data_IF_767711924070
#
_entry.id   IF_767711924070
#
_cell.length_a   1.000
_cell.length_b   1.000
_cell.length_c   1.000
_cell.angle_alpha   90.00
_cell.angle_beta   90.00
_cell.angle_gamma   90.00
#
_symmetry.space_group_name_H-M   'P 1'
#
loop_
_entity.id
_entity.type
_entity.pdbx_description
1 polymer ?
#
# COMPACT_ATOMS: atom_id res chain seq x y z
N UNK A 1 -10.71 -31.80 -7.43
CA UNK A 1 -10.75 -30.97 -7.92
C UNK A 1 -8.97 -31.63 -8.85
N UNK A 2 -9.00 -30.89 -10.05
CA UNK A 2 -8.10 -31.41 -10.92
C UNK A 2 -6.83 -30.52 -10.32
N UNK A 3 -5.70 -30.95 -10.72
CA UNK A 3 -4.32 -30.54 -10.35
C UNK A 3 -3.91 -29.12 -11.40
N UNK A 4 -3.56 -27.94 -10.97
CA UNK A 4 -3.49 -26.89 -11.87
C UNK A 4 -2.20 -27.75 -12.79
N UNK A 5 -2.28 -27.01 -13.95
CA UNK A 5 -1.11 -27.05 -15.26
C UNK A 5 -0.16 -25.93 -14.71
N UNK A 6 1.53 -26.47 -15.23
CA UNK A 6 2.13 -25.07 -14.60
C UNK A 6 1.84 -23.82 -15.28
N UNK A 7 1.29 -23.89 -16.68
CA UNK A 7 0.67 -22.92 -17.12
C UNK A 7 -0.25 -21.75 -16.70
N UNK A 8 -0.74 -22.62 -15.85
CA UNK A 8 -1.96 -22.29 -14.98
C UNK A 8 -1.05 -21.25 -13.85
N UNK A 9 0.12 -22.00 -12.61
CA UNK A 9 0.73 -21.30 -11.93
C UNK A 9 1.40 -20.18 -12.11
N UNK A 10 2.10 -20.57 -13.36
CA UNK A 10 2.39 -18.86 -14.14
C UNK A 10 1.78 -17.49 -14.20
N UNK A 11 0.46 -18.17 -14.99
CA UNK A 11 -0.29 -17.10 -15.10
C UNK A 11 -0.94 -16.18 -13.54
N UNK A 12 -0.82 -17.51 -12.61
CA UNK A 12 -1.46 -16.96 -11.08
C UNK A 12 -0.43 -15.94 -10.85
N UNK A 13 0.74 -16.36 -10.94
CA UNK A 13 2.04 -15.54 -10.09
C UNK A 13 2.18 -14.50 -10.75
N UNK A 14 2.28 -14.19 -12.08
CA UNK A 14 1.97 -13.08 -12.99
C UNK A 14 0.71 -11.96 -12.49
N UNK A 15 -0.24 -12.87 -12.23
CA UNK A 15 -1.31 -12.07 -11.72
C UNK A 15 -1.27 -11.19 -10.36
N UNK A 16 -0.72 -11.75 -8.99
CA UNK A 16 -0.20 -11.94 -8.48
C UNK A 16 0.49 -10.36 -7.89
N UNK A 17 1.60 -10.76 -8.79
CA UNK A 17 2.54 -9.46 -8.64
C UNK A 17 1.89 -8.36 -9.58
N UNK A 18 1.67 -8.66 -10.74
CA UNK A 18 0.63 -7.19 -11.02
C UNK A 18 -0.48 -6.34 -9.96
N UNK A 19 -1.39 -7.38 -9.41
CA UNK A 19 -2.76 -6.53 -8.77
C UNK A 19 -1.13 -6.03 -7.16
N UNK A 20 -0.32 -6.59 -6.72
CA UNK A 20 0.99 -6.30 -5.69
C UNK A 20 1.00 -5.06 -6.54
N UNK A 21 1.83 -4.66 -7.87
CA UNK A 21 1.85 -3.44 -8.14
C UNK A 21 0.84 -2.40 -8.03
N UNK A 22 0.23 -2.50 -8.44
CA UNK A 22 -1.44 -1.81 -7.91
C UNK A 22 -1.71 -1.20 -6.64
N UNK A 23 -1.56 -2.20 -6.02
CA UNK A 23 -1.49 -1.22 -4.73
C UNK A 23 -0.05 -0.80 -4.12
N UNK A 24 0.52 -1.21 -4.34
CA UNK A 24 1.98 -0.33 -4.13
C UNK A 24 2.03 0.84 -5.00
N UNK A 25 1.48 1.13 -5.78
CA UNK A 25 1.01 2.08 -6.62
C UNK A 25 -0.06 3.18 -5.90
N UNK A 26 -1.06 2.67 -5.21
CA UNK A 26 -2.19 3.38 -4.23
C UNK A 26 -1.35 3.61 -3.19
N UNK A 27 -0.57 3.09 -2.66
CA UNK A 27 0.85 3.76 -1.63
C UNK A 27 1.23 4.57 -1.73
N UNK A 28 1.62 4.94 -2.96
CA UNK A 28 2.70 5.57 -3.34
C UNK A 28 1.82 7.23 -3.81
N UNK A 29 0.72 6.74 -4.32
CA UNK A 29 -0.41 7.91 -3.59
C UNK A 29 -0.61 8.66 -2.86
N UNK A 30 -1.29 7.75 -1.65
CA UNK A 30 -1.17 8.53 -0.67
C UNK A 30 -0.49 8.57 0.40
N UNK A 31 0.79 8.04 -0.21
CA UNK A 31 2.05 9.34 0.74
C UNK A 31 2.03 10.95 0.54
N UNK A 32 2.29 10.24 -1.21
CA UNK A 32 2.18 11.70 -1.80
C UNK A 32 1.29 13.10 -1.81
N UNK A 33 0.22 12.53 -1.35
CA UNK A 33 -1.31 13.10 -0.13
C UNK A 33 -0.88 14.17 0.83
N UNK A 34 -0.14 12.69 1.46
CA UNK A 34 -0.13 12.94 2.72
C UNK A 34 1.28 14.54 2.87
N UNK A 35 2.17 14.08 2.41
CA UNK A 35 3.15 14.95 2.02
C UNK A 35 2.68 16.49 1.13
N UNK A 36 1.98 16.66 0.74
CA UNK A 36 0.71 17.65 -0.02
C UNK A 36 0.22 18.31 1.35
N UNK A 37 -0.50 17.33 2.35
CA UNK A 37 -1.33 17.52 3.08
C UNK A 37 -0.72 18.37 4.40
N UNK A 38 0.84 17.69 4.76
CA UNK A 38 1.44 18.81 5.65
C UNK A 38 2.18 19.59 5.40
N UNK A 39 1.83 19.92 3.79
CA UNK A 39 2.41 21.44 3.43
C UNK A 39 1.51 22.26 3.60
N UNK A 40 -0.21 22.02 3.81
CA UNK A 40 -0.62 22.75 4.19
C UNK A 40 -0.99 23.69 5.46
N UNK A 41 -0.44 24.41 5.38
CA UNK A 41 -0.45 24.93 7.36
C UNK A 41 -1.22 26.52 6.95
N UNK A 42 -1.77 26.50 7.95
CA UNK A 42 -2.82 28.23 8.03
C UNK A 42 -1.82 28.33 9.96
N UNK A 43 -1.55 29.59 9.37
CA UNK A 43 -1.30 29.92 10.79
C UNK A 43 -1.92 30.99 11.62
N UNK A 44 -2.12 31.61 12.57
CA UNK A 44 -2.23 32.70 13.59
C UNK A 44 -2.23 34.02 12.77
N UNK A 45 -1.58 34.05 11.12
CA UNK A 45 -1.65 35.54 10.14
C UNK A 45 -2.41 34.92 9.32
N UNK A 46 -2.79 33.92 8.65
CA UNK A 46 -3.94 33.56 8.02
C UNK A 46 -5.36 33.94 8.72
N UNK A 47 -5.06 33.44 10.03
CA UNK A 47 -6.74 33.58 10.85
C UNK A 47 -6.41 35.15 11.34
N UNK A 48 -7.51 35.42 10.97
CA UNK A 48 -7.83 37.02 12.20
C UNK A 48 -7.59 36.82 13.55
N UNK A 49 -6.75 38.00 13.91
CA UNK A 49 -6.72 38.29 15.80
C UNK A 49 -8.03 37.43 16.64
N UNK A 50 -9.21 37.57 15.84
CA UNK A 50 -10.45 37.17 16.41
C UNK A 50 -10.89 35.50 16.04
N UNK A 51 -9.73 34.98 15.25
CA UNK A 51 -10.19 33.41 14.63
C UNK A 51 -9.19 32.94 15.92
N UNK A 52 -7.68 33.34 16.02
CA UNK A 52 -7.06 33.05 16.74
C UNK A 52 -7.73 32.68 18.44
N UNK A 53 -8.08 34.14 18.88
CA UNK A 53 -8.66 34.20 19.68
C UNK A 53 -9.91 32.64 20.64
N UNK A 54 -10.35 32.82 19.40
CA UNK A 54 -11.55 31.57 19.12
C UNK A 54 -10.79 29.59 18.73
N UNK A 55 -9.60 30.31 19.36
CA UNK A 55 -8.82 28.50 18.49
C UNK A 55 -9.45 27.74 17.44
N UNK A 56 -9.81 28.94 16.17
CA UNK A 56 -9.56 27.85 14.67
C UNK A 56 -8.30 27.56 14.30
N UNK A 57 -7.13 28.41 14.70
CA UNK A 57 -6.33 27.70 14.21
C UNK A 57 -5.78 26.31 14.50
N UNK A 58 -5.72 26.17 16.20
CA UNK A 58 -5.71 24.90 16.65
C UNK A 58 -6.77 24.11 16.10
N UNK A 59 -7.67 24.04 15.59
CA UNK A 59 -8.66 23.23 15.46
C UNK A 59 -8.63 22.97 13.91
N UNK A 60 -7.88 23.85 13.03
CA UNK A 60 -7.59 23.27 11.61
C UNK A 60 -6.38 22.38 11.70
N UNK A 61 -5.53 22.74 12.59
CA UNK A 61 -4.26 22.08 12.43
C UNK A 61 -4.52 20.46 13.37
N UNK A 62 -5.68 20.42 13.90
CA UNK A 62 -5.55 19.12 14.37
C UNK A 62 -6.28 18.24 13.57
N UNK A 63 -7.64 18.98 12.43
CA UNK A 63 -7.76 18.14 11.53
C UNK A 63 -7.12 18.01 10.21
N UNK A 64 -6.12 18.74 9.86
CA UNK A 64 -5.12 18.53 9.23
C UNK A 64 -4.31 17.56 9.38
N UNK A 65 -3.51 17.37 10.56
CA UNK A 65 -3.15 16.36 11.34
C UNK A 65 -3.65 14.82 11.28
N UNK A 66 -5.07 14.84 11.43
CA UNK A 66 -5.95 13.65 10.96
C UNK A 66 -6.36 12.84 10.16
N UNK A 67 -5.97 14.24 8.71
CA UNK A 67 -6.30 13.80 7.81
C UNK A 67 -5.08 13.40 7.15
N UNK A 68 -3.65 13.81 7.34
CA UNK A 68 -2.37 13.43 7.20
C UNK A 68 -2.26 11.84 8.12
N UNK A 69 -2.64 11.78 8.97
CA UNK A 69 -2.66 10.39 9.89
C UNK A 69 -3.09 9.29 8.83
N UNK A 70 -4.77 9.66 8.56
CA UNK A 70 -5.58 8.70 7.55
C UNK A 70 -4.62 8.55 6.53
N UNK A 71 -4.01 9.41 5.82
CA UNK A 71 -3.36 9.13 4.44
C UNK A 71 -2.17 7.82 4.59
N UNK A 72 -1.57 8.43 5.56
CA UNK A 72 -0.39 7.31 6.24
C UNK A 72 -0.59 5.88 6.38
N UNK A 73 -1.72 5.82 7.39
CA UNK A 73 -2.68 4.66 7.42
C UNK A 73 -2.73 3.96 6.32
N UNK A 74 -3.71 4.53 5.29
CA UNK A 74 -3.71 4.27 4.34
C UNK A 74 -3.14 3.46 3.09
N UNK A 75 -1.81 4.25 3.18
CA UNK A 75 -0.64 4.25 2.28
C UNK A 75 -0.06 2.78 2.90
N UNK A 76 -0.09 2.50 4.55
CA UNK A 76 0.43 1.66 4.46
C UNK A 76 0.02 0.08 4.86
N UNK A 77 -1.58 0.50 4.76
CA UNK A 77 -2.17 -0.94 4.48
C UNK A 77 -2.02 -1.42 3.31
N UNK A 78 -2.04 -0.66 2.24
CA UNK A 78 -2.00 -0.82 0.83
C UNK A 78 -0.65 -1.49 0.70
N UNK A 79 0.70 -1.16 1.14
CA UNK A 79 1.38 -1.37 0.79
C UNK A 79 2.12 -3.25 1.67
N UNK A 80 1.30 -3.45 2.99
CA UNK A 80 1.02 -4.51 3.71
C UNK A 80 0.48 -5.34 2.55
N UNK A 81 -0.60 -5.37 1.81
CA UNK A 81 -1.27 -5.93 1.12
C UNK A 81 -0.24 -6.39 -0.25
N UNK A 82 0.38 -5.33 -1.07
CA UNK A 82 0.90 -5.52 -1.64
C UNK A 82 2.52 -6.46 -1.38
N UNK A 83 2.99 -6.64 -0.13
CA UNK A 83 4.33 -7.41 0.36
C UNK A 83 3.10 -8.72 0.42
N UNK A 84 2.14 -8.94 1.12
CA UNK A 84 1.41 -10.35 0.84
C UNK A 84 1.27 -10.63 -0.04
N UNK A 85 0.76 -10.12 -0.96
CA UNK A 85 1.23 -10.49 -2.51
C UNK A 85 2.12 -11.07 -3.00
N UNK A 86 3.22 -10.15 -3.12
CA UNK A 86 4.48 -10.77 -3.39
C UNK A 86 5.23 -12.02 -2.77
N UNK A 87 4.66 -11.50 -1.98
CA UNK A 87 5.26 -13.15 -0.44
C UNK A 87 4.52 -14.53 -1.48
N UNK A 88 3.27 -14.35 -1.25
CA UNK A 88 2.35 -15.42 -2.12
C UNK A 88 2.63 -15.68 -3.34
N UNK A 89 3.27 -14.64 -4.45
CA UNK A 89 4.00 -15.03 -5.24
C UNK A 89 5.36 -16.02 -5.22
N UNK A 90 5.77 -15.54 -4.45
CA UNK A 90 7.52 -16.06 -4.47
C UNK A 90 7.49 -17.71 -3.75
N UNK A 91 6.54 -17.65 -2.84
CA UNK A 91 5.92 -19.38 -2.44
C UNK A 91 5.72 -19.91 -3.18
N UNK A 92 4.63 -19.35 -4.45
CA UNK A 92 4.65 -20.97 -5.27
C UNK A 92 5.52 -20.63 -6.46
N UNK A 93 6.07 -19.82 -6.82
CA UNK A 93 7.40 -20.31 -7.92
C UNK A 93 8.52 -20.62 -7.13
N UNK A 94 8.36 -20.66 -5.60
CA UNK A 94 9.42 -21.83 -4.79
C UNK A 94 8.64 -23.30 -5.32
N UNK A 95 7.31 -23.08 -4.85
CA UNK A 95 7.06 -24.58 -5.04
C UNK A 95 6.69 -25.59 -5.95
N UNK A 96 6.43 -24.71 -6.89
CA UNK A 96 6.63 -25.04 -8.33
C UNK A 96 8.27 -25.80 -8.65
N UNK A 97 9.01 -25.14 -8.95
CA UNK A 97 10.82 -24.96 -8.65
C UNK A 97 10.62 -26.53 -7.84
N UNK A 98 10.55 -26.49 -7.07
CA UNK A 98 11.03 -28.13 -6.17
C UNK A 98 10.07 -28.87 -6.51
N UNK A 99 8.64 -28.69 -7.30
CA UNK A 99 8.13 -29.67 -7.65
C UNK A 99 8.77 -30.82 -8.75
N UNK A 100 8.74 -29.50 -9.97
CA UNK A 100 9.85 -30.15 -11.01
C UNK A 100 10.59 -30.99 -10.87
N UNK A 101 11.90 -30.32 -9.87
CA UNK A 101 13.01 -30.75 -9.06
C UNK A 101 12.91 -32.17 -8.59
N UNK A 102 11.73 -32.35 -7.65
CA UNK A 102 11.10 -33.76 -7.60
C UNK A 102 11.21 -34.66 -8.62
N UNK A 103 10.80 -34.43 -9.56
CA UNK A 103 10.12 -35.10 -10.50
C UNK A 103 11.65 -36.04 -11.49
N UNK A 104 11.93 -34.24 -11.54
CA UNK A 104 12.99 -34.74 -12.61
C UNK A 104 14.27 -36.01 -12.01
N UNK A 105 14.25 -35.69 -10.03
CA UNK A 105 15.23 -37.03 -9.44
C UNK A 105 14.67 -38.08 -9.54
N UNK A 106 13.19 -38.51 -9.89
CA UNK A 106 12.41 -39.92 -9.61
C UNK A 106 12.57 -40.72 -11.06
N UNK A 107 12.71 -39.94 -12.37
CA UNK A 107 13.29 -40.80 -13.56
C UNK A 107 14.78 -40.60 -14.00
#
# INVERSE_FOLDING_TARGET
MMTPTGDEVEASIQALHRDAGVWSGMANQLDAFGQVARGLSLSSFEFSGLGHLAGLDEIYASLQERVVTLLDQGSTNFDNIAGALHKSADDYDQDERNAVHRLKNVY
#
